data_IF_284891907971
#
_entry.id   IF_284891907971
#
_cell.length_a   1.000
_cell.length_b   1.000
_cell.length_c   1.000
_cell.angle_alpha   90.00
_cell.angle_beta   90.00
_cell.angle_gamma   90.00
#
_symmetry.space_group_name_H-M   'P 1'
#
loop_
_entity.id
_entity.type
_entity.pdbx_description
1 polymer ?
#
# COMPACT_ATOMS: atom_id res chain seq x y z
N UNK A 1 6.12 -57.51 -20.87
CA UNK A 1 5.61 -58.93 -19.82
C UNK A 1 6.45 -58.19 -18.63
N UNK A 2 5.46 -58.50 -17.25
CA UNK A 2 4.07 -59.04 -16.77
C UNK A 2 3.77 -58.09 -15.37
N UNK A 3 2.26 -57.61 -15.30
CA UNK A 3 2.06 -57.32 -13.91
C UNK A 3 1.08 -58.68 -14.14
N UNK A 4 0.22 -58.76 -12.68
CA UNK A 4 0.39 -58.54 -11.15
C UNK A 4 0.08 -59.62 -10.62
N UNK A 5 0.11 -59.50 -9.41
CA UNK A 5 -1.38 -60.32 -8.31
C UNK A 5 -1.50 -59.37 -6.76
N UNK A 6 -2.68 -58.64 -6.83
CA UNK A 6 -3.55 -59.14 -6.36
C UNK A 6 -3.94 -59.27 -4.94
N UNK A 7 -5.03 -59.63 -4.25
CA UNK A 7 -5.72 -58.68 -3.70
C UNK A 7 -6.25 -58.25 -2.35
N UNK A 8 -6.81 -57.44 -1.59
CA UNK A 8 -7.21 -57.84 -0.38
C UNK A 8 -8.10 -56.59 -0.39
N UNK A 9 -9.84 -57.10 -0.94
CA UNK A 9 -10.51 -56.50 -0.71
C UNK A 9 -11.48 -56.49 0.84
N UNK A 10 -12.18 -56.27 1.06
CA UNK A 10 -13.70 -56.37 1.38
C UNK A 10 -13.94 -55.31 2.11
N UNK A 11 -14.34 -54.42 2.31
CA UNK A 11 -15.96 -54.04 2.42
C UNK A 11 -16.91 -54.26 4.25
N UNK A 12 -17.01 -53.33 4.97
CA UNK A 12 -18.65 -53.22 5.51
C UNK A 12 -18.40 -51.81 6.36
N UNK A 13 -19.45 -51.22 6.11
CA UNK A 13 -21.17 -51.17 6.28
C UNK A 13 -22.04 -50.15 5.85
N UNK A 14 -22.55 -49.75 5.15
CA UNK A 14 -23.84 -49.14 5.42
C UNK A 14 -25.06 -49.36 6.48
N UNK A 15 -25.84 -48.70 7.02
CA UNK A 15 -26.88 -48.95 7.85
C UNK A 15 -27.84 -48.09 7.74
N UNK A 16 -28.99 -48.23 6.70
CA UNK A 16 -30.25 -47.48 6.96
C UNK A 16 -30.95 -47.79 7.62
N UNK A 17 -32.01 -46.54 8.49
CA UNK A 17 -32.84 -46.60 8.66
C UNK A 17 -33.57 -47.40 9.96
N UNK A 18 -34.56 -46.18 10.81
CA UNK A 18 -35.95 -46.71 11.31
C UNK A 18 -36.19 -45.51 11.68
N UNK A 19 -37.22 -45.39 10.64
CA UNK A 19 -38.67 -43.99 10.71
C UNK A 19 -39.41 -44.84 12.03
N UNK A 20 -39.65 -44.59 12.81
CA UNK A 20 -40.50 -44.76 13.92
C UNK A 20 -41.78 -43.47 14.18
N UNK A 21 -43.19 -43.76 13.62
CA UNK A 21 -44.31 -42.55 13.31
C UNK A 21 -44.98 -43.28 14.94
N UNK A 22 -45.15 -42.28 15.94
CA UNK A 22 -45.83 -42.15 17.19
C UNK A 22 -46.84 -41.21 17.45
N UNK A 23 -48.16 -41.22 16.85
CA UNK A 23 -49.09 -40.17 16.83
C UNK A 23 -48.97 -40.00 18.49
N UNK A 24 -49.41 -39.10 19.28
CA UNK A 24 -49.96 -38.32 20.26
C UNK A 24 -50.57 -37.46 20.11
N UNK A 25 -51.78 -37.53 20.39
CA UNK A 25 -53.71 -36.68 20.64
C UNK A 25 -52.84 -34.86 21.24
N UNK A 26 -53.63 -33.89 20.66
CA UNK A 26 -54.12 -33.07 21.44
C UNK A 26 -55.36 -33.06 22.74
N UNK A 27 -54.94 -32.38 23.35
CA UNK A 27 -56.25 -31.99 24.70
C UNK A 27 -55.40 -30.96 25.51
N UNK A 28 -56.08 -30.00 24.88
CA UNK A 28 -56.51 -28.66 25.78
C UNK A 28 -56.57 -28.59 27.34
N UNK A 29 -55.28 -27.77 28.02
CA UNK A 29 -55.54 -27.21 29.08
C UNK A 29 -55.55 -26.16 29.22
N UNK A 30 -56.08 -24.94 29.47
CA UNK A 30 -56.23 -23.90 29.84
C UNK A 30 -55.54 -23.74 30.81
N UNK A 31 -54.46 -22.90 31.62
CA UNK A 31 -53.82 -22.71 33.06
C UNK A 31 -53.14 -21.08 32.32
N UNK A 32 -53.78 -20.18 32.87
CA UNK A 32 -53.40 -19.08 33.80
C UNK A 32 -52.33 -18.08 34.31
N UNK A 33 -52.00 -16.84 33.71
CA UNK A 33 -50.78 -15.90 33.52
C UNK A 33 -50.38 -16.06 35.13
N UNK A 34 -48.82 -16.61 34.73
CA UNK A 34 -47.92 -16.15 35.90
C UNK A 34 -47.05 -14.68 35.37
N UNK A 35 -47.54 -13.87 36.18
CA UNK A 35 -46.67 -12.32 35.73
C UNK A 35 -45.35 -12.35 36.25
N UNK A 36 -44.39 -13.05 35.99
CA UNK A 36 -43.26 -13.26 36.30
C UNK A 36 -42.48 -11.19 36.13
N UNK A 37 -42.66 -10.89 37.77
CA UNK A 37 -41.28 -9.68 37.74
C UNK A 37 -40.21 -10.17 37.48
N UNK A 38 -39.41 -9.74 36.76
CA UNK A 38 -38.29 -9.23 36.50
C UNK A 38 -38.10 -7.91 36.40
N UNK A 39 -37.22 -7.50 36.95
CA UNK A 39 -36.53 -6.20 36.74
C UNK A 39 -36.41 -6.07 35.23
N UNK A 40 -36.48 -4.85 34.34
CA UNK A 40 -36.39 -4.74 32.68
C UNK A 40 -34.68 -4.31 33.36
N UNK A 41 -34.42 -5.08 32.12
CA UNK A 41 -32.76 -4.43 31.78
C UNK A 41 -32.46 -3.14 31.84
N UNK A 42 -31.34 -2.49 32.62
CA UNK A 42 -31.31 -1.46 32.10
C UNK A 42 -30.62 -1.28 30.81
N UNK A 43 -31.31 -0.09 29.40
CA UNK A 43 -31.21 0.33 28.62
C UNK A 43 -29.65 -0.04 27.98
N UNK A 44 -29.10 -0.66 27.05
CA UNK A 44 -28.38 -0.50 26.48
C UNK A 44 -27.57 0.45 26.22
N UNK A 45 -26.53 0.79 26.63
CA UNK A 45 -25.66 2.01 26.29
C UNK A 45 -25.08 1.75 24.94
N UNK A 46 -25.49 3.07 23.98
CA UNK A 46 -24.85 2.72 22.82
C UNK A 46 -23.81 2.24 22.80
N UNK A 47 -23.54 1.32 21.94
CA UNK A 47 -21.59 0.74 21.52
C UNK A 47 -21.36 2.33 20.80
N UNK A 48 -20.31 2.64 21.89
CA UNK A 48 -19.93 4.16 21.51
C UNK A 48 -19.75 4.13 20.19
N UNK A 49 -20.23 5.34 19.79
CA UNK A 49 -20.33 5.42 18.24
C UNK A 49 -18.55 5.58 17.58
N UNK A 50 -18.57 4.68 16.66
CA UNK A 50 -17.13 4.33 16.38
C UNK A 50 -16.90 5.98 15.79
N UNK A 51 -15.40 6.29 16.33
CA UNK A 51 -15.14 7.31 15.91
C UNK A 51 -14.67 7.71 14.87
N UNK A 52 -15.75 8.85 13.78
CA UNK A 52 -15.42 8.57 12.41
C UNK A 52 -13.57 8.50 12.54
N UNK A 53 -12.71 8.32 11.31
CA UNK A 53 -11.59 8.19 11.20
C UNK A 53 -11.28 9.88 10.28
N UNK A 54 -11.05 10.71 10.92
CA UNK A 54 -10.45 11.79 10.19
C UNK A 54 -10.14 11.73 9.06
N UNK A 55 -11.10 12.22 8.31
CA UNK A 55 -11.39 12.41 6.82
C UNK A 55 -9.80 13.00 6.31
N UNK A 56 -9.56 12.06 5.77
CA UNK A 56 -8.35 12.80 4.35
C UNK A 56 -8.73 14.45 4.30
N UNK A 57 -7.80 15.06 3.86
CA UNK A 57 -8.11 16.66 3.41
C UNK A 57 -8.06 16.38 1.92
N UNK A 58 -8.85 17.57 1.26
CA UNK A 58 -8.86 17.22 0.31
C UNK A 58 -7.67 17.83 -0.76
N UNK A 59 -7.39 17.52 -1.79
CA UNK A 59 -6.40 18.02 -2.75
C UNK A 59 -6.60 19.53 -2.86
N UNK A 60 -5.35 20.32 -3.02
CA UNK A 60 -5.48 21.75 -2.94
C UNK A 60 -4.02 21.97 -3.85
N UNK A 61 -4.43 23.27 -3.79
CA UNK A 61 -2.88 23.94 -4.30
C UNK A 61 -1.86 24.77 -3.43
N UNK A 62 -0.70 24.68 -2.23
CA UNK A 62 -0.27 23.32 -2.87
C UNK A 62 -1.43 22.43 -1.57
N UNK A 63 -1.12 20.83 -2.12
CA UNK A 63 -1.62 19.72 -1.12
C UNK A 63 -1.37 19.78 0.49
N UNK A 64 -2.26 20.24 1.03
CA UNK A 64 -2.01 19.98 2.61
C UNK A 64 -1.57 18.87 3.31
N UNK A 65 -0.99 17.57 2.10
CA UNK A 65 -0.41 16.68 2.40
C UNK A 65 0.72 16.71 1.97
N UNK A 66 0.50 16.64 0.56
CA UNK A 66 1.94 16.96 -0.47
C UNK A 66 2.81 17.85 -0.35
N UNK A 67 2.32 18.46 -0.03
CA UNK A 67 3.51 20.30 0.01
C UNK A 67 3.26 20.66 -1.85
N UNK A 68 4.32 21.37 -1.95
CA UNK A 68 4.54 22.13 -3.28
C UNK A 68 4.93 21.06 -3.89
N UNK A 69 4.62 20.92 -5.53
CA UNK A 69 4.67 20.30 -6.52
C UNK A 69 5.67 20.09 -6.36
N UNK A 70 6.83 19.19 -7.58
CA UNK A 70 8.07 19.90 -8.25
C UNK A 70 8.04 20.61 -8.94
N UNK A 71 9.20 21.69 -9.40
CA UNK A 71 9.40 22.92 -10.00
C UNK A 71 10.22 22.55 -10.48
N UNK A 72 10.65 21.12 -11.32
CA UNK A 72 10.98 20.80 -12.32
C UNK A 72 9.96 20.87 -13.59
N UNK A 73 10.55 21.05 -14.55
CA UNK A 73 9.33 21.14 -15.79
C UNK A 73 9.22 19.68 -16.80
N UNK A 74 8.49 19.16 -15.96
CA UNK A 74 7.99 17.98 -16.89
C UNK A 74 7.17 18.01 -18.19
N UNK A 75 7.72 17.95 -19.50
CA UNK A 75 6.77 18.05 -20.33
C UNK A 75 6.28 16.96 -20.96
N UNK A 76 5.56 15.89 -20.46
CA UNK A 76 5.19 14.50 -21.02
C UNK A 76 3.92 14.30 -21.02
N UNK A 77 3.57 13.54 -21.52
CA UNK A 77 1.89 12.70 -21.38
C UNK A 77 1.69 11.46 -21.55
N UNK A 78 1.42 10.76 -20.55
CA UNK A 78 0.95 9.26 -20.78
C UNK A 78 -0.67 8.84 -21.60
N UNK A 79 -0.63 8.13 -22.67
CA UNK A 79 -1.92 8.39 -23.48
C UNK A 79 -1.85 6.65 -23.68
N UNK A 80 -1.04 6.27 -23.38
CA UNK A 80 -1.14 4.56 -23.94
C UNK A 80 -1.87 4.05 -22.72
N UNK A 81 -3.44 3.27 -23.60
CA UNK A 81 -3.95 2.36 -22.25
C UNK A 81 -3.53 1.33 -21.74
N UNK A 82 -3.95 0.91 -20.42
CA UNK A 82 -3.44 -0.42 -19.68
C UNK A 82 -4.10 -1.33 -19.32
N UNK A 83 -4.23 -3.02 -19.11
CA UNK A 83 -5.34 -3.62 -18.64
C UNK A 83 -6.26 -3.31 -17.30
N UNK A 84 -6.86 -3.79 -16.81
CA UNK A 84 -7.47 -3.35 -15.67
C UNK A 84 -7.21 -3.99 -14.46
N UNK A 85 -6.01 -5.30 -15.27
CA UNK A 85 -5.45 -6.17 -14.13
C UNK A 85 -4.43 -5.93 -14.15
N UNK A 86 -3.78 -4.83 -14.30
CA UNK A 86 -2.23 -4.57 -14.36
C UNK A 86 -1.50 -4.70 -13.05
N UNK A 87 -0.98 -5.84 -13.13
CA UNK A 87 0.11 -5.80 -12.12
C UNK A 87 1.27 -4.64 -11.67
N UNK A 88 0.67 -4.15 -10.49
CA UNK A 88 1.28 -3.15 -9.90
C UNK A 88 2.23 -3.64 -8.77
N UNK A 89 3.62 -3.33 -9.03
CA UNK A 89 4.52 -3.97 -7.53
C UNK A 89 5.01 -2.61 -6.84
N UNK A 90 4.62 -2.31 -5.52
CA UNK A 90 4.81 -0.99 -4.98
C UNK A 90 6.28 -1.08 -4.12
N UNK A 91 7.57 -0.48 -4.41
CA UNK A 91 8.61 -0.29 -3.34
C UNK A 91 8.84 0.53 -2.91
N UNK A 92 9.65 0.34 -1.63
CA UNK A 92 9.75 1.43 -0.91
C UNK A 92 11.33 1.74 -1.33
N UNK A 93 11.30 3.47 -1.63
CA UNK A 93 13.14 3.83 -2.24
C UNK A 93 13.71 3.69 -0.43
N UNK A 94 14.71 3.27 -1.36
CA UNK A 94 16.18 3.12 -0.32
C UNK A 94 16.38 1.71 0.42
N UNK A 95 15.04 1.18 0.26
CA UNK A 95 15.08 -0.18 1.15
C UNK A 95 16.58 -1.46 1.04
N UNK A 96 17.02 -1.33 0.38
CA UNK A 96 18.33 -2.27 0.18
C UNK A 96 19.50 -1.48 0.56
N UNK A 97 19.58 0.14 0.30
CA UNK A 97 20.62 1.13 0.47
C UNK A 97 20.99 1.94 2.00
N UNK A 98 20.39 1.14 2.85
CA UNK A 98 20.72 1.68 4.12
C UNK A 98 22.92 1.31 4.46
N UNK A 99 23.09 2.46 5.22
CA UNK A 99 24.44 2.76 5.33
C UNK A 99 25.41 2.79 3.94
N UNK A 100 24.83 3.12 3.30
CA UNK A 100 25.48 3.46 1.77
C UNK A 100 25.11 5.42 1.51
N UNK A 101 25.36 5.58 0.78
CA UNK A 101 25.50 6.91 0.10
C UNK A 101 24.04 7.20 -0.34
N UNK A 102 23.63 6.46 -1.08
CA UNK A 102 22.27 6.46 -1.43
C UNK A 102 21.04 6.27 -0.17
N UNK A 103 21.34 5.98 0.81
CA UNK A 103 20.38 5.67 1.97
C UNK A 103 19.20 6.49 2.03
N UNK A 104 18.98 7.69 1.46
CA UNK A 104 17.71 8.27 1.67
C UNK A 104 17.85 9.50 2.68
N UNK A 105 17.20 10.77 2.71
CA UNK A 105 17.18 11.58 3.79
C UNK A 105 16.63 10.63 4.97
N UNK A 106 17.37 11.81 6.26
CA UNK A 106 17.21 11.56 7.53
C UNK A 106 16.12 12.43 7.96
N UNK A 107 15.37 13.64 6.85
CA UNK A 107 14.06 13.93 6.93
C UNK A 107 14.58 15.45 8.11
N UNK A 108 13.75 16.59 7.99
CA UNK A 108 14.00 18.10 8.56
C UNK A 108 14.40 17.15 10.48
N UNK A 109 13.23 16.68 10.57
CA UNK A 109 13.28 17.16 12.43
C UNK A 109 14.71 15.67 12.82
N UNK A 110 14.85 15.29 12.27
CA UNK A 110 16.40 14.66 12.50
C UNK A 110 17.67 15.71 12.29
N UNK A 111 17.90 15.96 11.38
CA UNK A 111 18.78 16.74 10.30
C UNK A 111 18.75 18.09 11.07
N UNK A 112 18.02 19.00 11.14
CA UNK A 112 17.62 20.21 11.56
C UNK A 112 17.33 20.54 13.40
N UNK A 113 16.34 19.32 13.75
CA UNK A 113 15.96 19.60 14.90
C UNK A 113 16.70 18.71 15.95
N UNK A 114 17.50 17.69 15.38
CA UNK A 114 18.54 16.42 16.40
C UNK A 114 17.40 15.47 16.69
N UNK A 115 16.24 15.76 16.17
CA UNK A 115 15.51 14.43 16.92
C UNK A 115 15.57 13.25 16.60
N UNK A 116 15.81 12.20 17.77
CA UNK A 116 16.23 10.78 16.90
C UNK A 116 15.39 10.08 15.75
N UNK A 117 16.33 9.33 15.25
CA UNK A 117 15.42 8.90 13.80
C UNK A 117 13.89 7.83 13.99
N UNK A 118 13.23 7.61 13.75
CA UNK A 118 12.13 6.84 13.49
C UNK A 118 12.12 5.49 13.96
N UNK A 119 13.12 5.07 13.70
CA UNK A 119 14.25 3.03 13.98
C UNK A 119 15.41 3.63 13.66
N UNK A 120 15.95 2.80 14.60
CA UNK A 120 17.42 3.08 14.76
C UNK A 120 18.63 1.61 13.36
N UNK A 121 19.32 2.58 13.15
CA UNK A 121 19.51 1.89 11.92
C UNK A 121 19.48 1.78 10.37
N UNK A 122 18.30 2.22 10.31
CA UNK A 122 17.93 3.19 8.89
C UNK A 122 17.26 4.78 9.06
N UNK A 123 17.06 5.54 7.64
CA UNK A 123 16.72 6.89 7.43
C UNK A 123 15.48 6.81 7.39
N UNK A 124 15.02 7.71 8.25
CA UNK A 124 13.50 8.28 8.24
C UNK A 124 12.88 8.09 6.52
N UNK A 125 13.57 8.72 5.82
CA UNK A 125 13.19 8.27 4.29
C UNK A 125 12.52 6.74 4.34
N UNK A 126 13.20 5.91 4.38
CA UNK A 126 12.82 4.19 4.61
C UNK A 126 12.21 3.82 5.29
N UNK A 127 11.54 4.18 6.35
CA UNK A 127 10.63 4.49 7.30
C UNK A 127 9.73 4.59 7.00
N UNK A 128 9.28 5.79 6.14
CA UNK A 128 8.22 6.37 5.87
C UNK A 128 7.55 5.46 4.96
N UNK A 129 8.17 5.51 4.09
CA UNK A 129 8.26 4.53 2.65
C UNK A 129 7.67 3.07 2.97
N UNK A 130 8.46 2.46 3.89
CA UNK A 130 7.88 1.27 4.00
C UNK A 130 6.51 1.42 4.62
N UNK A 131 5.95 2.25 5.70
CA UNK A 131 4.92 2.57 5.79
C UNK A 131 3.58 3.10 4.97
N UNK A 132 3.95 3.82 3.97
CA UNK A 132 3.22 4.40 3.35
C UNK A 132 2.87 3.23 2.14
N UNK A 133 4.26 2.61 2.14
CA UNK A 133 3.80 1.39 1.01
C UNK A 133 2.79 0.33 1.70
N UNK A 134 3.32 0.01 2.49
CA UNK A 134 2.17 -0.99 3.01
C UNK A 134 0.62 -0.45 3.26
N UNK A 135 0.30 0.86 3.62
CA UNK A 135 -1.03 1.30 3.27
C UNK A 135 -1.24 0.98 1.49
N UNK A 136 -0.60 1.51 1.00
CA UNK A 136 -1.13 1.55 -0.62
C UNK A 136 -1.23 0.60 -0.90
N UNK A 137 -0.35 -0.48 -0.38
CA UNK A 137 -0.68 -1.94 -0.59
C UNK A 137 -2.13 -2.43 -0.33
N UNK A 138 -2.54 -2.17 1.03
CA UNK A 138 -3.66 -2.78 1.61
C UNK A 138 -4.88 -1.71 1.60
N UNK A 139 -4.88 -0.57 1.01
CA UNK A 139 -6.02 0.71 0.25
C UNK A 139 -6.43 -0.37 -1.23
N UNK A 140 -5.01 -0.57 -1.54
CA UNK A 140 -5.05 -0.68 -3.27
C UNK A 140 -6.02 -2.31 -3.70
N UNK A 141 -5.61 -2.84 -2.65
CA UNK A 141 -6.09 -4.58 -2.28
C UNK A 141 -7.77 -4.30 -2.38
N UNK A 142 -7.94 -3.62 -1.13
CA UNK A 142 -8.95 -2.97 -0.47
C UNK A 142 -10.57 -2.45 -1.76
N UNK A 143 -9.63 -2.31 -3.27
CA UNK A 143 -10.10 -1.39 -3.81
C UNK A 143 -10.01 -2.09 -5.21
N UNK A 144 -9.74 -3.30 -4.97
CA UNK A 144 -9.58 -4.42 -6.20
C UNK A 144 -8.41 -4.22 -7.14
N UNK A 145 -7.63 -3.37 -6.87
CA UNK A 145 -6.10 -3.52 -7.76
C UNK A 145 -5.40 -4.61 -7.57
N UNK A 146 -4.73 -4.89 -8.72
CA UNK A 146 -3.74 -6.03 -8.50
C UNK A 146 -2.10 -5.52 -8.59
N UNK A 147 -2.48 -5.47 -6.75
CA UNK A 147 -1.12 -4.85 -6.55
C UNK A 147 -0.35 -5.53 -4.86
N UNK A 148 1.02 -5.45 -5.04
CA UNK A 148 1.66 -6.18 -4.30
C UNK A 148 2.81 -5.17 -4.00
N UNK A 149 3.31 -5.50 -2.74
CA UNK A 149 4.89 -5.21 -2.30
C UNK A 149 5.80 -5.85 -2.69
N UNK A 150 6.92 -5.23 -2.59
CA UNK A 150 8.58 -5.81 -3.23
C UNK A 150 9.23 -5.50 -1.50
N UNK A 151 9.79 -6.21 -0.73
CA UNK A 151 10.60 -5.73 -0.09
C UNK A 151 12.51 -6.48 -0.07
N UNK A 152 13.10 -5.91 -0.05
CA UNK A 152 14.47 -7.03 -0.38
C UNK A 152 14.80 -7.42 0.70
N UNK A 153 15.33 -8.66 0.51
CA UNK A 153 15.75 -9.55 1.80
C UNK A 153 16.64 -8.81 3.22
N UNK A 154 17.64 -7.73 2.91
CA UNK A 154 18.29 -6.43 3.59
C UNK A 154 17.82 -5.39 2.95
N UNK A 155 18.00 -4.47 4.47
CA UNK A 155 18.20 -3.10 4.11
C UNK A 155 19.68 -2.55 3.80
N UNK A 156 20.69 -3.64 3.47
CA UNK A 156 21.76 -2.97 2.67
C UNK A 156 22.09 -4.43 1.83
N UNK A 157 22.09 -3.67 0.56
CA UNK A 157 22.89 -5.11 -0.53
C UNK A 157 23.81 -3.90 -1.24
N UNK A 158 25.06 -4.32 -1.25
CA UNK A 158 25.86 -3.38 -1.30
C UNK A 158 26.61 -4.07 -3.08
N UNK A 159 26.51 -4.68 -3.41
CA UNK A 159 26.08 -4.96 -4.79
C UNK A 159 24.64 -4.55 -6.09
N UNK A 160 24.97 -3.50 -6.65
CA UNK A 160 24.04 -3.09 -7.67
C UNK A 160 23.07 -4.38 -8.42
N UNK A 161 24.89 -5.37 -8.82
CA UNK A 161 23.24 -6.11 -9.87
C UNK A 161 22.91 -7.68 -9.13
N UNK A 162 22.87 -7.65 -7.97
CA UNK A 162 22.11 -8.56 -7.21
C UNK A 162 20.81 -9.22 -7.91
N UNK A 163 20.64 -9.89 -7.44
CA UNK A 163 18.78 -10.16 -8.18
C UNK A 163 18.06 -9.68 -7.69
N UNK A 164 18.38 -10.00 -5.91
CA UNK A 164 17.35 -8.89 -4.69
C UNK A 164 16.99 -7.97 -4.47
N UNK A 165 17.98 -7.02 -5.32
CA UNK A 165 17.96 -5.47 -5.19
C UNK A 165 16.30 -5.01 -5.57
N UNK A 166 15.80 -3.95 -5.16
CA UNK A 166 14.85 -3.15 -5.91
C UNK A 166 15.45 -2.79 -7.34
N UNK A 167 16.23 -2.22 -7.89
CA UNK A 167 16.49 -2.66 -9.06
C UNK A 167 16.73 -3.44 -9.72
N UNK A 168 17.10 -5.00 -9.52
CA UNK A 168 16.96 -6.31 -10.05
C UNK A 168 15.56 -6.25 -10.60
N UNK A 169 15.01 -6.53 -9.22
CA UNK A 169 13.43 -7.28 -9.28
C UNK A 169 12.96 -6.18 -10.35
N UNK A 170 12.81 -5.02 -10.14
CA UNK A 170 11.82 -4.43 -11.20
C UNK A 170 12.38 -4.32 -12.72
N UNK A 171 13.77 -4.28 -12.76
CA UNK A 171 13.71 -4.80 -14.31
C UNK A 171 13.09 -6.00 -14.67
N UNK A 172 13.24 -6.80 -14.06
CA UNK A 172 12.44 -8.27 -14.89
C UNK A 172 11.43 -7.94 -15.03
N UNK A 173 10.93 -7.62 -13.36
CA UNK A 173 9.30 -7.38 -13.81
C UNK A 173 8.56 -6.11 -15.02
N UNK A 174 9.59 -4.89 -14.71
CA UNK A 174 8.55 -4.30 -16.03
C UNK A 174 8.92 -4.75 -17.23
N UNK A 175 9.74 -5.41 -17.26
CA UNK A 175 10.11 -6.88 -18.64
C UNK A 175 9.08 -7.36 -18.98
N UNK A 176 8.63 -7.67 -18.40
CA UNK A 176 7.13 -8.71 -18.17
C UNK A 176 6.11 -7.90 -18.53
N UNK A 177 5.76 -6.71 -17.75
CA UNK A 177 4.78 -5.53 -18.48
C UNK A 177 4.00 -5.32 -17.31
N UNK A 178 4.97 -5.57 -15.87
CA UNK A 178 4.43 -5.26 -14.58
C UNK A 178 4.44 -3.34 -14.37
N UNK A 179 3.84 -2.94 -13.89
CA UNK A 179 4.21 -1.44 -13.25
C UNK A 179 4.67 -1.41 -11.72
N UNK A 180 5.96 -0.83 -12.29
CA UNK A 180 6.51 -1.07 -10.75
C UNK A 180 6.79 0.54 -11.02
N UNK A 181 6.20 0.98 -9.25
CA UNK A 181 6.40 2.31 -8.46
C UNK A 181 7.02 2.17 -7.32
N UNK A 182 7.93 2.72 -7.39
CA UNK A 182 9.04 2.93 -6.06
C UNK A 182 8.69 4.28 -5.66
N UNK A 183 8.52 4.28 -4.46
CA UNK A 183 7.83 5.20 -3.54
C UNK A 183 8.83 6.03 -2.64
N UNK A 184 8.84 7.37 -2.73
CA UNK A 184 9.65 8.14 -1.89
C UNK A 184 9.24 9.03 -1.08
N UNK A 185 10.16 10.13 -0.32
CA UNK A 185 9.30 11.13 0.66
C UNK A 185 11.30 11.62 0.37
N UNK A 186 10.90 12.58 -0.99
CA UNK A 186 11.80 13.73 -0.95
C UNK A 186 12.22 14.55 -0.09
N UNK A 187 13.79 14.87 0.01
CA UNK A 187 14.47 15.63 0.81
C UNK A 187 13.41 16.97 0.89
N UNK A 188 13.69 17.31 2.47
CA UNK A 188 13.32 18.52 2.89
C UNK A 188 14.51 19.96 2.31
N UNK A 189 14.12 21.05 2.52
CA UNK A 189 14.26 22.43 1.74
C UNK A 189 15.81 22.70 2.66
N UNK A 190 16.76 23.22 1.46
CA UNK A 190 16.62 23.51 -0.02
C UNK A 190 16.73 22.50 -0.66
N UNK A 191 17.11 21.40 -0.52
CA UNK A 191 17.53 19.59 -0.83
C UNK A 191 16.58 19.04 -1.92
N UNK A 192 15.73 18.99 -1.37
CA UNK A 192 14.33 18.72 -2.32
C UNK A 192 13.89 19.82 -3.48
N UNK A 193 13.16 19.08 -4.34
CA UNK A 193 12.22 19.42 -5.55
C UNK A 193 11.34 19.58 -5.28
N UNK A 194 10.38 18.79 -4.29
CA UNK A 194 8.61 18.77 -3.99
C UNK A 194 8.22 17.14 -4.86
N UNK A 195 6.68 17.22 -4.69
CA UNK A 195 6.40 16.03 -4.77
C UNK A 195 5.80 16.07 -6.25
N UNK A 196 6.04 14.88 -6.89
CA UNK A 196 5.92 14.31 -8.51
C UNK A 196 6.28 13.11 -8.94
N UNK A 197 6.16 12.42 -9.71
CA UNK A 197 6.53 11.38 -11.29
C UNK A 197 7.30 11.80 -11.31
N UNK A 198 8.69 10.76 -11.81
CA UNK A 198 9.19 10.78 -12.83
C UNK A 198 9.43 9.35 -13.03
N UNK A 199 8.88 9.36 -14.94
CA UNK A 199 8.13 8.38 -14.99
C UNK A 199 9.44 7.18 -15.62
N UNK A 200 9.16 5.74 -15.40
CA UNK A 200 10.20 5.12 -16.47
C UNK A 200 10.61 5.24 -17.86
N UNK A 201 11.86 5.55 -18.08
CA UNK A 201 12.52 5.61 -19.53
C UNK A 201 12.43 4.20 -20.44
N UNK A 202 12.46 3.10 -19.53
CA UNK A 202 12.27 1.94 -21.18
C UNK A 202 11.43 1.53 -21.35
N UNK A 203 10.17 2.13 -21.25
CA UNK A 203 8.41 2.02 -21.59
C UNK A 203 7.95 2.95 -22.23
N UNK A 204 7.02 2.52 -22.64
CA UNK A 204 5.78 3.55 -23.06
C UNK A 204 5.04 4.03 -21.93
N UNK A 205 4.67 5.46 -22.15
CA UNK A 205 4.24 6.51 -20.72
C UNK A 205 2.80 6.25 -20.92
N UNK A 206 2.42 5.46 -19.96
CA UNK A 206 0.72 5.07 -20.36
C UNK A 206 -0.05 6.23 -18.93
N UNK A 207 -1.38 5.83 -19.69
CA UNK A 207 -2.45 5.99 -18.16
C UNK A 207 -2.08 6.30 -16.72
N UNK A 208 -1.35 5.51 -16.79
CA UNK A 208 -1.10 5.45 -15.32
C UNK A 208 -0.07 6.32 -14.68
N UNK A 209 0.79 6.37 -15.18
CA UNK A 209 2.03 7.80 -15.08
C UNK A 209 1.27 9.01 -15.10
N UNK A 210 0.11 8.95 -16.30
CA UNK A 210 -0.28 10.32 -16.22
C UNK A 210 -1.31 10.56 -15.53
N UNK A 211 -1.92 9.57 -14.68
CA UNK A 211 -2.67 9.81 -13.12
C UNK A 211 -1.69 10.16 -12.54
N UNK A 212 -0.92 9.53 -12.28
CA UNK A 212 0.34 9.84 -10.90
C UNK A 212 0.60 11.27 -11.04
N UNK A 213 0.80 11.74 -12.36
CA UNK A 213 1.51 13.00 -12.58
C UNK A 213 0.63 13.88 -12.67
N UNK A 214 -0.49 13.75 -12.86
CA UNK A 214 -2.27 15.24 -12.32
C UNK A 214 -2.14 15.06 -10.94
N UNK A 215 -2.05 14.02 -10.06
CA UNK A 215 -2.07 13.73 -8.69
C UNK A 215 -1.12 14.86 -7.77
N UNK A 216 0.77 14.61 -8.22
CA UNK A 216 1.80 14.70 -7.86
C UNK A 216 2.64 15.21 -8.36
N UNK A 217 2.31 16.09 -9.66
CA UNK A 217 3.58 17.08 -10.70
C UNK A 217 4.01 16.05 -11.44
N UNK A 218 4.65 16.83 -12.33
CA UNK A 218 5.80 16.14 -13.56
C UNK A 218 7.09 16.39 -13.19
N UNK A 219 7.83 15.24 -12.82
CA UNK A 219 9.16 15.53 -12.81
C UNK A 219 9.66 15.55 -14.81
N UNK A 220 10.78 15.77 -15.16
CA UNK A 220 11.58 15.60 -16.28
C UNK A 220 11.42 14.03 -16.75
N UNK A 221 11.11 13.52 -17.97
CA UNK A 221 11.72 11.97 -18.06
C UNK A 221 12.63 11.79 -17.79
N UNK A 222 13.76 12.65 -17.90
CA UNK A 222 15.31 12.56 -18.00
C UNK A 222 15.96 13.09 -16.71
N UNK A 223 14.92 13.46 -15.94
CA UNK A 223 15.29 14.14 -14.50
C UNK A 223 16.33 13.54 -14.37
N UNK A 224 18.00 14.88 -14.42
CA UNK A 224 19.56 14.38 -13.82
C UNK A 224 20.15 13.60 -14.50
N UNK A 225 19.43 13.41 -15.80
CA UNK A 225 20.00 12.24 -17.03
C UNK A 225 19.69 11.10 -17.03
N UNK A 226 18.42 10.64 -16.49
CA UNK A 226 18.13 9.53 -16.44
C UNK A 226 18.15 8.45 -15.38
N UNK A 227 17.80 8.65 -13.99
CA UNK A 227 18.45 7.76 -13.03
C UNK A 227 17.78 6.03 -13.20
N UNK A 228 18.85 5.94 -12.24
CA UNK A 228 18.67 4.05 -12.00
C UNK A 228 17.87 3.35 -12.00
N UNK A 229 17.05 3.96 -11.03
CA UNK A 229 15.75 3.17 -11.05
C UNK A 229 14.43 3.30 -12.46
N UNK A 230 14.41 4.63 -12.74
CA UNK A 230 13.60 4.79 -14.26
C UNK A 230 14.53 3.92 -15.68
N UNK A 231 15.77 4.12 -15.13
CA UNK A 231 16.43 3.13 -16.81
C UNK A 231 15.84 1.49 -16.95
N UNK A 232 15.51 1.60 -15.80
CA UNK A 232 15.33 -0.61 -14.92
C UNK A 232 13.58 -0.27 -14.93
N UNK A 233 12.85 0.56 -15.44
CA UNK A 233 11.40 0.59 -15.73
C UNK A 233 10.92 0.68 -13.92
N UNK A 234 11.23 1.74 -13.34
CA UNK A 234 10.80 1.80 -12.29
C UNK A 234 9.83 3.56 -12.13
N UNK A 235 9.16 3.65 -11.84
CA UNK A 235 8.49 5.16 -11.45
C UNK A 235 8.59 5.49 -10.46
N UNK A 236 9.49 6.69 -10.02
CA UNK A 236 10.06 7.01 -9.17
C UNK A 236 8.56 7.91 -8.49
N UNK A 237 7.79 7.91 -7.89
CA UNK A 237 7.09 8.56 -6.76
C UNK A 237 7.66 9.41 -5.76
N UNK A 238 8.23 10.58 -5.64
CA UNK A 238 8.40 11.55 -4.73
C UNK A 238 6.76 11.80 -4.40
N UNK A 239 6.49 11.13 -3.05
CA UNK A 239 5.56 11.63 -2.98
C UNK A 239 5.03 12.70 -2.40
N UNK A 240 6.07 13.41 -1.09
CA UNK A 240 6.21 14.62 -0.74
C UNK A 240 7.33 15.02 0.05
N UNK A 241 8.03 15.93 0.68
CA UNK A 241 9.09 16.43 1.24
C UNK A 241 9.08 15.74 2.17
N UNK A 242 10.00 15.41 3.00
CA UNK A 242 9.94 14.86 4.70
C UNK A 242 10.40 16.41 5.64
N UNK A 243 9.18 17.26 5.39
CA UNK A 243 9.42 18.94 6.22
C UNK A 243 8.44 18.71 7.37
N UNK A 244 8.78 20.09 7.64
CA UNK A 244 7.11 20.45 8.16
C UNK A 244 6.19 21.08 7.07
N UNK A 245 4.90 21.00 7.56
CA UNK A 245 4.23 20.31 8.59
C UNK A 245 4.03 18.80 8.57
N UNK A 246 4.24 18.16 7.51
CA UNK A 246 3.98 17.00 7.11
C UNK A 246 4.55 15.95 8.22
N UNK A 247 6.17 16.02 8.52
CA UNK A 247 6.79 14.91 9.29
C UNK A 247 6.48 15.05 10.52
N UNK A 248 5.97 16.62 11.08
CA UNK A 248 5.66 16.78 12.21
C UNK A 248 3.94 15.47 12.87
N UNK A 249 3.27 15.59 11.18
CA UNK A 249 2.25 15.09 11.62
C UNK A 249 2.63 13.26 11.94
N UNK A 250 3.45 12.68 10.94
CA UNK A 250 4.21 11.55 10.41
C UNK A 250 4.85 11.21 12.24
N UNK A 251 5.70 11.84 12.63
CA UNK A 251 5.80 12.03 14.08
C UNK A 251 5.11 11.75 15.02
N UNK A 252 3.76 12.00 15.39
CA UNK A 252 2.74 12.35 16.11
C UNK A 252 2.50 11.18 16.26
N UNK A 253 2.09 10.69 17.24
CA UNK A 253 1.12 9.18 17.37
C UNK A 253 -0.32 9.03 17.30
N UNK A 254 -0.76 10.56 17.70
CA UNK A 254 -1.91 10.83 17.47
C UNK A 254 -2.52 11.33 15.98
N UNK A 255 -1.65 11.54 14.51
CA UNK A 255 -2.05 12.17 13.31
C UNK A 255 -1.41 11.18 12.61
N UNK A 256 -0.17 10.47 12.86
CA UNK A 256 0.46 9.31 12.28
C UNK A 256 -0.31 8.79 11.43
N UNK A 257 -0.86 7.28 12.03
CA UNK A 257 -1.83 6.70 11.15
C UNK A 257 -2.59 7.35 10.38
N UNK A 258 -3.57 8.27 10.54
CA UNK A 258 -4.69 8.94 9.21
C UNK A 258 -3.42 9.68 8.37
N UNK A 259 -2.33 10.58 8.64
CA UNK A 259 -1.57 10.77 7.82
C UNK A 259 -1.01 10.01 6.62
N UNK A 260 -0.64 8.23 7.25
CA UNK A 260 0.24 7.35 6.55
C UNK A 260 -1.08 6.90 5.73
N UNK A 261 -2.44 6.79 6.36
CA UNK A 261 -3.46 6.53 5.62
C UNK A 261 -3.82 7.43 4.12
N UNK A 262 -3.69 8.72 4.37
CA UNK A 262 -4.45 9.66 3.84
C UNK A 262 -3.35 9.65 2.56
N UNK A 263 -1.65 9.59 3.17
CA UNK A 263 -0.88 9.73 1.73
C UNK A 263 -1.17 8.52 0.74
N UNK A 264 -1.25 7.21 1.58
CA UNK A 264 -1.66 5.97 0.62
C UNK A 264 -3.03 6.25 -0.32
N UNK A 265 -3.89 6.72 0.19
CA UNK A 265 -5.24 6.98 -0.54
C UNK A 265 -4.91 7.97 -1.95
N UNK A 266 -4.00 8.63 -1.38
CA UNK A 266 -3.86 9.92 -2.51
C UNK A 266 -2.87 8.99 -3.44
N UNK A 267 -2.18 8.53 -3.15
CA UNK A 267 -1.75 7.51 -4.17
C UNK A 267 -2.31 5.83 -5.00
N UNK A 268 -3.27 5.63 -3.96
CA UNK A 268 -4.45 4.55 -4.56
C UNK A 268 -5.54 4.77 -5.52
N UNK A 269 -6.25 6.53 -5.12
CA UNK A 269 -7.04 6.76 -6.01
C UNK A 269 -6.45 7.26 -7.21
N UNK A 270 -5.10 7.58 -7.56
CA UNK A 270 -4.46 8.25 -8.70
C UNK A 270 -3.87 6.49 -10.04
N UNK A 271 -3.78 5.55 -8.46
CA UNK A 271 -3.32 4.03 -9.51
C UNK A 271 -4.83 3.69 -9.60
N UNK A 272 -5.76 3.45 -9.02
CA UNK A 272 -7.31 3.29 -10.17
C UNK A 272 -7.50 4.04 -10.91
N UNK A 273 -7.30 5.47 -10.90
CA UNK A 273 -7.93 6.16 -11.96
C UNK A 273 -6.87 5.52 -13.54
N UNK A 274 -6.02 5.62 -13.04
CA UNK A 274 -4.85 5.09 -14.09
C UNK A 274 -5.20 3.51 -14.59
N UNK A 275 -5.50 2.58 -14.29
CA UNK A 275 -6.02 1.39 -14.21
C UNK A 275 -7.87 1.24 -14.83
N UNK A 276 -8.30 2.20 -14.87
CA UNK A 276 -9.88 1.75 -14.69
C UNK A 276 -10.17 2.96 -16.64
#
# INVERSE_FOLDING_TARGET
MRLPSWLKRRRFTTVLGFTGLCLVTLALTKAAETRNWLPAEPPSTPKGAAIAKPACPAPANPDPLLGARTREPGRWVGRRPVRADLPIVVMAGHADSQGMASAGTPGFMVDKQGQPPMQQGIRDELYWNLQVQKAIVQQGLNRGLNISAYNPPSFTIRNDADPDTNWSRAKLWSARGDYILEIHFDAYRPHGFGSGLIPAINRPLNVVDESLAQAFGRFPRNFRGGLGGPRRGIGILEIAMLEPPLEQKLRNPKTRSNTVNCLAERVVDALVKGVS
#
